data_IF_075720633670
#
_entry.id   IF_075720633670
#
_cell.length_a   1.000
_cell.length_b   1.000
_cell.length_c   1.000
_cell.angle_alpha   90.00
_cell.angle_beta   90.00
_cell.angle_gamma   90.00
#
_symmetry.space_group_name_H-M   'P 1'
#
loop_
_entity.id
_entity.type
_entity.pdbx_description
1 polymer ?
#
# COMPACT_ATOMS: atom_id res chain seq x y z
N UNK A 1 2.36 -9.08 11.01
CA UNK A 1 2.78 -10.39 11.03
C UNK A 1 2.19 -11.65 11.73
N UNK A 2 1.91 -10.95 13.55
CA UNK A 2 1.39 -11.31 14.27
C UNK A 2 -0.51 -12.33 13.75
N UNK A 3 -1.06 -11.56 13.13
CA UNK A 3 -2.23 -11.89 12.80
C UNK A 3 -2.68 -13.25 12.02
N UNK A 4 -1.16 -12.62 10.86
CA UNK A 4 -1.13 -14.20 9.96
C UNK A 4 -0.65 -15.66 10.90
N UNK A 5 0.26 -15.00 11.93
CA UNK A 5 0.49 -16.84 12.72
C UNK A 5 -0.94 -17.00 13.33
N UNK A 6 -2.21 -16.13 13.99
CA UNK A 6 -2.99 -16.51 14.45
C UNK A 6 -3.91 -17.08 13.21
N UNK A 7 -3.85 -16.69 12.54
CA UNK A 7 -4.69 -17.75 11.50
C UNK A 7 -3.95 -19.25 11.11
N UNK A 8 -2.69 -19.26 10.94
CA UNK A 8 -1.72 -20.32 11.08
C UNK A 8 -2.31 -20.93 11.96
N UNK A 9 -2.37 -20.93 13.30
CA UNK A 9 -2.43 -21.56 14.67
C UNK A 9 -4.31 -21.58 14.43
N UNK A 10 -5.45 -21.25 14.18
CA UNK A 10 -6.77 -21.46 13.76
C UNK A 10 -6.79 -22.79 12.68
N UNK A 11 -5.36 -22.53 11.32
CA UNK A 11 -5.67 -23.40 10.21
C UNK A 11 -5.48 -24.94 11.25
N UNK A 12 -3.86 -24.84 12.05
CA UNK A 12 -3.35 -26.00 12.69
C UNK A 12 -4.44 -26.60 13.34
N UNK A 13 -5.02 -26.42 14.26
CA UNK A 13 -6.43 -25.98 15.04
C UNK A 13 -7.66 -27.31 14.21
N UNK A 14 -7.52 -26.69 13.32
CA UNK A 14 -8.97 -27.24 12.13
C UNK A 14 -8.48 -28.34 12.06
N UNK A 15 -7.21 -28.34 11.03
CA UNK A 15 -6.66 -29.67 10.53
C UNK A 15 -6.31 -31.13 11.77
N UNK A 16 -6.05 -30.34 13.32
CA UNK A 16 -6.06 -31.47 14.13
C UNK A 16 -7.47 -31.58 14.31
N UNK A 17 -8.34 -30.84 14.59
CA UNK A 17 -9.95 -31.40 14.87
C UNK A 17 -10.25 -32.07 13.80
N UNK A 18 -10.14 -32.01 12.85
CA UNK A 18 -10.75 -33.10 11.36
C UNK A 18 -10.25 -34.34 11.46
N UNK A 19 -8.90 -34.11 11.45
CA UNK A 19 -8.06 -35.45 11.69
C UNK A 19 -8.62 -36.21 13.07
N UNK A 20 -8.85 -35.83 14.08
CA UNK A 20 -9.15 -36.74 15.45
C UNK A 20 -10.63 -36.82 15.57
N UNK A 21 -11.83 -36.16 14.54
CA UNK A 21 -12.93 -36.35 14.03
C UNK A 21 -13.35 -37.36 13.04
N UNK A 22 -11.96 -37.94 12.15
CA UNK A 22 -12.17 -39.08 11.07
C UNK A 22 -12.67 -40.31 11.67
N UNK A 23 -13.33 -40.85 10.80
CA UNK A 23 -13.12 -42.43 11.42
C UNK A 23 -12.63 -43.75 11.42
N UNK A 24 -11.18 -43.21 11.43
CA UNK A 24 -9.92 -43.51 11.80
C UNK A 24 -9.64 -43.95 13.37
N UNK A 25 -10.85 -43.07 13.93
CA UNK A 25 -10.55 -43.83 15.73
C UNK A 25 -11.92 -44.02 16.24
N UNK A 26 -12.11 -45.40 15.32
CA UNK A 26 -13.36 -46.28 16.07
C UNK A 26 -13.48 -46.18 17.33
N UNK A 27 -12.52 -46.10 18.45
CA UNK A 27 -13.00 -45.93 19.91
C UNK A 27 -12.52 -44.35 20.43
N UNK A 28 -13.38 -43.99 21.41
CA UNK A 28 -12.98 -42.99 22.14
C UNK A 28 -11.54 -43.16 22.77
N UNK A 29 -10.74 -42.34 23.06
CA UNK A 29 -8.94 -42.63 23.44
C UNK A 29 -9.18 -41.49 24.33
N UNK A 30 -8.30 -41.28 25.37
CA UNK A 30 -7.99 -40.60 26.34
C UNK A 30 -7.29 -39.20 25.94
N UNK A 31 -7.18 -39.18 24.31
CA UNK A 31 -6.98 -37.71 24.07
C UNK A 31 -7.78 -37.33 22.92
N UNK A 32 -9.26 -37.99 22.85
CA UNK A 32 -10.45 -37.45 22.20
C UNK A 32 -10.91 -36.35 22.50
N UNK A 33 -10.67 -36.21 24.15
CA UNK A 33 -11.18 -34.68 24.42
C UNK A 33 -10.62 -33.49 24.61
N UNK A 34 -9.38 -33.90 24.23
CA UNK A 34 -8.46 -32.67 23.37
C UNK A 34 -8.99 -32.32 22.42
N UNK A 35 -8.95 -32.84 21.42
CA UNK A 35 -9.78 -32.62 20.32
C UNK A 35 -10.97 -31.69 19.97
N UNK A 36 -11.88 -32.47 21.26
CA UNK A 36 -13.14 -31.58 21.54
C UNK A 36 -13.03 -30.07 21.70
N UNK A 37 -11.82 -29.56 22.59
CA UNK A 37 -11.28 -28.29 22.89
C UNK A 37 -11.16 -27.27 22.19
N UNK A 38 -10.71 -27.78 20.93
CA UNK A 38 -10.08 -26.87 19.86
C UNK A 38 -11.54 -26.32 19.32
N UNK A 39 -11.24 -24.90 19.49
CA UNK A 39 -12.37 -24.31 18.55
C UNK A 39 -11.70 -23.52 17.33
N UNK A 40 -11.51 -23.74 16.28
CA UNK A 40 -10.70 -22.92 15.27
C UNK A 40 -11.96 -22.64 14.27
N UNK A 41 -11.25 -21.11 14.32
CA UNK A 41 -12.45 -19.86 13.02
C UNK A 41 -11.92 -20.13 12.15
N UNK A 42 -12.70 -20.88 11.40
CA UNK A 42 -12.80 -20.98 10.03
C UNK A 42 -12.44 -19.34 9.11
N UNK A 43 -13.69 -18.81 9.43
CA UNK A 43 -14.13 -17.48 9.00
C UNK A 43 -12.79 -16.25 9.59
N UNK A 44 -12.12 -16.41 10.75
CA UNK A 44 -11.21 -15.53 10.87
C UNK A 44 -10.06 -16.31 10.02
N UNK A 45 -9.57 -17.54 9.69
CA UNK A 45 -8.53 -17.98 8.47
C UNK A 45 -8.94 -17.26 7.66
N UNK A 46 -9.55 -17.79 6.82
CA UNK A 46 -10.18 -16.99 5.31
C UNK A 46 -10.43 -15.60 4.88
N UNK A 47 -10.70 -14.95 6.39
CA UNK A 47 -10.58 -13.65 6.37
C UNK A 47 -9.26 -12.72 6.20
N UNK A 48 -7.97 -13.61 7.44
CA UNK A 48 -7.07 -13.08 7.22
C UNK A 48 -5.95 -13.69 5.99
N UNK A 49 -6.17 -15.15 5.73
CA UNK A 49 -5.09 -15.25 4.71
C UNK A 49 -5.78 -14.84 3.04
N UNK A 50 -7.18 -14.43 3.36
CA UNK A 50 -7.67 -13.74 1.84
C UNK A 50 -7.62 -12.07 1.74
N UNK A 51 -7.18 -11.88 2.73
CA UNK A 51 -7.04 -10.07 2.81
C UNK A 51 -5.26 -9.63 3.30
N UNK A 52 -4.65 -10.64 4.42
CA UNK A 52 -3.10 -10.21 4.27
C UNK A 52 -2.09 -10.84 3.50
N UNK A 53 -2.01 -10.58 2.21
CA UNK A 53 -1.26 -10.90 0.98
C UNK A 53 0.51 -11.32 1.69
N UNK A 54 0.48 -10.75 2.83
CA UNK A 54 1.93 -11.01 2.74
C UNK A 54 2.24 -10.17 4.16
N UNK A 55 3.50 -9.99 4.52
CA UNK A 55 3.90 -9.63 6.01
C UNK A 55 3.00 -8.27 6.49
N UNK A 56 3.11 -7.30 5.25
CA UNK A 56 2.95 -5.65 5.63
C UNK A 56 2.04 -5.88 4.23
N UNK A 57 1.35 -6.47 4.01
CA UNK A 57 0.74 -6.28 2.54
C UNK A 57 -0.93 -6.34 3.09
N UNK A 58 -2.09 -5.77 2.37
CA UNK A 58 -3.26 -5.66 2.60
C UNK A 58 -3.71 -5.78 1.27
N UNK A 59 -4.33 -6.94 0.87
CA UNK A 59 -5.14 -6.82 -0.47
C UNK A 59 -5.88 -5.77 -0.56
N UNK A 60 -5.90 -4.89 -1.72
CA UNK A 60 -7.22 -3.96 -2.18
C UNK A 60 -8.62 -4.37 -1.85
N UNK A 61 -9.01 -6.01 -1.91
CA UNK A 61 -9.92 -6.53 -1.60
C UNK A 61 -10.73 -6.16 -0.02
N UNK A 62 -9.28 -6.23 1.00
CA UNK A 62 -9.80 -6.09 2.76
C UNK A 62 -11.33 -5.09 2.47
N UNK A 63 -11.00 -4.13 2.02
CA UNK A 63 -12.10 -2.94 1.94
C UNK A 63 -12.73 -2.50 1.09
N UNK A 64 -14.19 -1.86 0.28
CA UNK A 64 -14.56 -1.63 -0.48
C UNK A 64 -13.72 0.26 -0.72
N UNK A 65 -13.46 0.46 0.42
CA UNK A 65 -12.73 2.34 1.02
C UNK A 65 -11.46 1.58 0.11
N UNK A 66 -10.43 0.79 1.24
CA UNK A 66 -9.50 0.70 0.37
C UNK A 66 -9.17 0.41 -0.87
N UNK A 67 -10.14 -0.39 -1.38
CA UNK A 67 -9.99 -0.23 -3.21
C UNK A 67 -10.03 0.78 -3.86
N UNK A 68 -11.23 1.98 -3.13
CA UNK A 68 -11.72 2.80 -4.00
C UNK A 68 -10.30 3.67 -3.96
N UNK A 69 -9.17 4.10 -2.55
CA UNK A 69 -8.37 4.98 -2.23
C UNK A 69 -7.20 4.85 -2.96
N UNK A 70 -7.38 3.55 -3.29
CA UNK A 70 -5.72 3.10 -4.41
C UNK A 70 -6.12 3.02 -5.95
N UNK A 71 -7.46 2.89 -6.26
CA UNK A 71 -7.62 2.90 -7.75
C UNK A 71 -7.44 4.81 -7.68
N UNK A 72 -8.23 5.66 -6.95
CA UNK A 72 -7.60 7.12 -7.10
C UNK A 72 -6.23 7.39 -7.02
N UNK A 73 -4.99 6.45 -6.27
CA UNK A 73 -3.88 6.97 -5.94
C UNK A 73 -3.29 6.26 -7.19
N UNK A 74 -4.05 5.41 -7.78
CA UNK A 74 -3.19 5.18 -9.43
C UNK A 74 -3.74 5.72 -10.42
N UNK A 75 -4.57 6.38 -10.32
CA UNK A 75 -5.15 7.42 -11.50
C UNK A 75 -4.02 8.79 -11.63
N UNK A 76 -4.14 9.55 -10.19
CA UNK A 76 -3.68 10.34 -9.53
C UNK A 76 -1.95 10.39 -9.77
N UNK A 77 -1.73 9.38 -9.96
CA UNK A 77 0.06 8.90 -9.88
C UNK A 77 0.14 8.78 -12.20
N UNK A 78 -0.80 8.18 -12.87
CA UNK A 78 -1.01 8.55 -14.16
C UNK A 78 -0.88 9.79 -14.27
N UNK A 79 -1.58 10.98 -14.21
CA UNK A 79 -2.06 11.83 -14.62
C UNK A 79 -0.99 12.65 -14.51
N UNK A 80 -0.45 12.51 -13.14
CA UNK A 80 1.13 13.51 -12.80
C UNK A 80 2.02 12.86 -14.02
N UNK A 81 2.20 11.70 -13.93
CA UNK A 81 3.45 10.95 -15.09
C UNK A 81 3.09 11.42 -16.32
N UNK A 82 1.72 11.38 -16.72
CA UNK A 82 1.26 11.93 -18.08
C UNK A 82 1.60 13.37 -18.59
N UNK A 83 1.00 14.22 -17.12
CA UNK A 83 1.80 15.78 -17.58
C UNK A 83 2.98 15.81 -17.76
N UNK A 84 4.01 15.76 -16.33
CA UNK A 84 5.15 15.67 -16.58
C UNK A 84 5.82 14.96 -17.62
N UNK A 85 5.80 14.17 -18.25
CA UNK A 85 6.02 13.56 -19.17
C UNK A 85 6.30 13.98 -20.71
N UNK A 86 4.58 14.77 -20.76
CA UNK A 86 4.31 16.30 -21.46
C UNK A 86 5.18 16.98 -21.92
N UNK A 87 5.69 17.36 -20.67
CA UNK A 87 6.44 18.57 -20.46
C UNK A 87 7.94 18.46 -20.92
N UNK A 88 8.53 17.28 -20.01
CA UNK A 88 9.84 16.87 -20.21
C UNK A 88 10.29 16.17 -21.77
N UNK A 89 9.50 15.94 -22.70
CA UNK A 89 9.37 15.87 -23.90
C UNK A 89 9.24 17.06 -25.05
N UNK A 90 8.68 18.04 -24.10
CA UNK A 90 8.28 19.49 -25.03
C UNK A 90 9.09 20.30 -25.10
N UNK A 91 9.54 20.89 -26.62
CA UNK A 91 10.53 21.77 -27.16
C UNK A 91 10.42 23.28 -26.20
N UNK A 92 9.12 23.25 -25.70
CA UNK A 92 9.49 24.57 -25.02
C UNK A 92 10.40 24.66 -23.57
N UNK A 93 10.48 23.33 -23.08
CA UNK A 93 10.79 22.97 -22.02
C UNK A 93 12.65 22.61 -22.08
N UNK A 94 12.69 22.16 -23.51
CA UNK A 94 13.88 21.79 -23.33
C UNK A 94 15.21 21.98 -23.05
N UNK A 95 15.45 23.41 -23.42
CA UNK A 95 16.48 24.63 -23.03
C UNK A 95 16.77 24.46 -21.00
N UNK A 96 15.68 24.15 -20.10
CA UNK A 96 15.59 24.86 -19.30
C UNK A 96 15.95 23.40 -18.58
N UNK A 97 15.28 22.23 -19.15
CA UNK A 97 15.89 21.26 -18.33
C UNK A 97 17.16 20.79 -18.45
N UNK A 98 17.63 20.31 -17.06
CA UNK A 98 19.19 19.67 -17.38
C UNK A 98 19.12 18.24 -17.91
N UNK A 99 17.63 17.48 -17.58
CA UNK A 99 17.57 15.86 -18.29
C UNK A 99 16.37 16.35 -18.54
N UNK A 100 15.97 14.87 -19.21
CA UNK A 100 14.68 15.30 -19.87
C UNK A 100 13.76 13.69 -18.61
N UNK A 101 13.89 13.85 -17.40
CA UNK A 101 13.36 13.04 -16.37
C UNK A 101 12.18 13.36 -16.00
N UNK A 102 11.30 12.51 -14.96
CA UNK A 102 10.69 12.29 -13.53
C UNK A 102 10.96 11.69 -12.83
N UNK A 103 11.49 12.36 -11.53
CA UNK A 103 12.06 12.08 -10.94
C UNK A 103 11.18 12.38 -9.05
N UNK A 104 11.60 12.03 -8.09
CA UNK A 104 10.79 12.06 -6.24
C UNK A 104 11.93 13.21 -6.24
N UNK A 105 11.72 13.49 -5.00
CA UNK A 105 11.93 14.75 -4.13
C UNK A 105 11.00 14.36 -2.83
N UNK A 106 11.33 13.83 -1.60
CA UNK A 106 10.45 13.44 -0.58
C UNK A 106 9.44 12.55 -1.32
N UNK A 107 8.01 12.85 -0.93
CA UNK A 107 6.89 12.26 -1.52
C UNK A 107 6.53 13.43 -3.48
N UNK A 108 7.39 14.19 -3.58
CA UNK A 108 6.53 14.72 -4.94
C UNK A 108 7.56 14.43 -6.10
N UNK A 109 6.36 14.75 -7.00
CA UNK A 109 7.14 14.28 -8.58
C UNK A 109 7.39 15.66 -8.66
N UNK A 110 9.08 15.47 -9.46
CA UNK A 110 9.40 17.00 -9.95
C UNK A 110 10.14 16.74 -11.40
N UNK A 111 10.96 17.46 -11.82
CA UNK A 111 11.52 17.10 -13.00
C UNK A 111 12.96 18.00 -12.60
N UNK A 112 14.36 18.12 -12.95
CA UNK A 112 15.25 18.84 -12.90
C UNK A 112 15.51 19.41 -13.96
N UNK A 113 15.67 20.77 -13.37
CA UNK A 113 15.58 22.22 -14.19
C UNK A 113 17.21 23.42 -13.78
N UNK A 114 17.90 23.26 -14.78
CA UNK A 114 19.15 24.32 -14.76
C UNK A 114 18.71 25.34 -13.68
N UNK A 115 19.92 25.84 -13.16
CA UNK A 115 19.15 26.79 -11.98
C UNK A 115 19.05 28.15 -12.77
N UNK A 116 19.75 28.24 -13.88
CA UNK A 116 19.90 29.63 -14.57
C UNK A 116 18.79 29.89 -15.65
N UNK A 117 17.81 28.86 -15.48
CA UNK A 117 16.52 28.83 -16.39
C UNK A 117 15.38 28.46 -15.54
N UNK A 118 15.47 28.56 -13.99
CA UNK A 118 14.60 28.44 -13.38
C UNK A 118 13.02 29.07 -13.76
N UNK A 119 13.30 30.62 -13.98
CA UNK A 119 12.22 31.58 -14.76
C UNK A 119 11.16 30.51 -15.77
N UNK A 120 11.67 29.79 -16.39
CA UNK A 120 11.23 29.21 -17.69
C UNK A 120 10.20 28.07 -17.24
N UNK A 121 10.19 27.62 -15.91
CA UNK A 121 9.43 26.45 -15.41
C UNK A 121 8.32 27.14 -14.04
N UNK A 122 7.45 27.44 -13.75
CA UNK A 122 6.62 27.87 -12.79
C UNK A 122 6.36 26.36 -12.16
N UNK A 123 6.63 26.77 -10.99
CA UNK A 123 6.72 25.12 -9.88
C UNK A 123 7.41 26.11 -8.41
N UNK A 124 7.29 24.97 -7.49
CA UNK A 124 7.93 24.84 -6.19
C UNK A 124 9.25 24.12 -6.50
N UNK A 125 10.29 24.58 -5.64
CA UNK A 125 11.99 23.99 -5.69
C UNK A 125 11.66 23.17 -4.24
N UNK A 126 11.75 21.81 -4.47
CA UNK A 126 11.80 20.80 -3.28
C UNK A 126 13.40 20.27 -2.88
N UNK A 127 14.35 20.67 -4.24
CA UNK A 127 15.53 20.19 -3.77
C UNK A 127 16.89 20.82 -4.57
N UNK A 128 17.95 20.76 -4.13
CA UNK A 128 18.69 21.34 -5.12
C UNK A 128 20.55 20.17 -5.09
N UNK A 129 20.77 20.46 -6.43
CA UNK A 129 21.63 19.31 -6.77
C UNK A 129 23.26 20.14 -5.78
N UNK A 130 23.93 19.57 -4.98
CA UNK A 130 25.01 19.70 -4.31
C UNK A 130 26.25 20.85 -4.83
N UNK A 131 26.32 20.47 -6.16
CA UNK A 131 26.85 21.98 -6.86
C UNK A 131 25.63 22.94 -6.89
N UNK A 132 24.87 22.80 -6.70
CA UNK A 132 23.64 24.14 -6.98
C UNK A 132 22.85 24.48 -8.52
N UNK A 133 24.00 23.65 -9.65
CA UNK A 133 23.84 24.05 -10.98
C UNK A 133 22.47 23.34 -11.15
N UNK A 134 21.58 22.67 -10.72
CA UNK A 134 20.39 21.78 -10.79
C UNK A 134 19.09 21.86 -9.80
N UNK A 135 18.33 22.36 -10.14
CA UNK A 135 16.77 22.62 -8.83
C UNK A 135 15.46 21.69 -9.50
N UNK A 136 15.30 20.80 -8.32
CA UNK A 136 14.74 19.70 -8.35
C UNK A 136 12.75 20.27 -8.37
N UNK A 137 12.01 20.91 -9.77
CA UNK A 137 11.16 21.64 -9.29
C UNK A 137 10.15 20.73 -9.53
N UNK A 138 8.46 21.06 -8.74
CA UNK A 138 7.38 20.53 -8.56
C UNK A 138 6.84 21.41 -9.80
N UNK A 139 6.16 21.22 -10.81
CA UNK A 139 5.92 22.19 -11.42
C UNK A 139 4.51 22.73 -11.45
N UNK A 140 4.07 23.57 -11.87
CA UNK A 140 2.40 24.43 -11.41
C UNK A 140 1.58 23.38 -11.30
N UNK A 141 1.45 23.07 -12.80
CA UNK A 141 0.78 21.65 -13.39
C UNK A 141 0.57 20.78 -12.75
N UNK A 142 1.49 20.45 -11.93
CA UNK A 142 1.12 18.87 -11.18
C UNK A 142 1.04 19.01 -9.62
N UNK A 143 0.73 20.69 -8.69
CA UNK A 143 0.88 20.96 -7.50
C UNK A 143 -0.28 20.18 -7.11
N UNK A 144 -1.68 20.33 -7.70
CA UNK A 144 -3.11 19.59 -7.18
C UNK A 144 -2.82 18.27 -6.58
N UNK A 145 -2.30 17.34 -8.15
CA UNK A 145 -2.53 16.25 -7.76
C UNK A 145 -1.51 15.48 -7.17
N UNK A 146 -0.17 16.22 -6.92
CA UNK A 146 0.69 16.04 -5.64
C UNK A 146 -0.11 16.33 -4.47
N UNK A 147 -0.46 17.26 -4.42
CA UNK A 147 -1.33 17.24 -2.83
C UNK A 147 -2.69 16.31 -2.94
N UNK A 148 -3.24 15.78 -3.91
CA UNK A 148 -4.50 14.91 -3.81
C UNK A 148 -3.86 13.24 -3.48
N UNK A 149 -2.49 13.09 -3.66
CA UNK A 149 -2.29 11.85 -4.01
C UNK A 149 -1.64 11.73 -2.49
N UNK A 150 -0.62 13.41 -2.14
CA UNK A 150 -0.64 12.80 -0.50
C UNK A 150 -2.10 12.62 0.79
N UNK A 151 -3.34 13.16 -0.04
CA UNK A 151 -4.33 12.78 1.27
C UNK A 151 -4.79 11.50 1.13
N UNK A 152 -4.50 10.92 -0.27
CA UNK A 152 -4.69 9.83 -0.20
C UNK A 152 -3.88 8.51 0.06
N UNK A 153 -2.57 9.05 0.13
CA UNK A 153 -1.89 8.18 1.45
C UNK A 153 -1.77 8.15 2.35
N UNK A 154 -2.30 9.28 3.24
CA UNK A 154 -3.35 9.30 4.72
C UNK A 154 -4.18 8.75 4.79
N UNK A 155 -5.72 8.89 3.91
CA UNK A 155 -6.56 7.95 3.62
C UNK A 155 -6.31 6.18 3.90
N UNK A 156 -5.44 5.93 2.85
CA UNK A 156 -4.96 4.90 2.92
C UNK A 156 -4.29 4.03 3.76
N UNK A 157 -3.57 5.09 4.91
CA UNK A 157 -2.78 4.69 6.31
C UNK A 157 -4.17 4.54 7.11
N UNK A 158 -4.97 5.63 7.26
CA UNK A 158 -6.30 5.35 8.09
C UNK A 158 -6.76 3.90 8.03
N UNK A 159 -7.18 3.77 6.94
CA UNK A 159 -8.03 2.76 6.08
C UNK A 159 -7.80 1.38 6.73
N UNK A 160 -6.35 1.03 6.41
CA UNK A 160 -5.52 -0.06 6.82
C UNK A 160 -5.54 -0.06 8.53
N UNK A 161 -4.91 1.04 8.92
CA UNK A 161 -5.55 1.07 10.69
C UNK A 161 -6.69 0.36 10.86
N UNK A 162 -7.61 0.70 10.65
CA UNK A 162 -9.57 0.52 10.67
C UNK A 162 -9.29 -0.77 10.59
N UNK A 163 -8.76 -1.81 9.39
CA UNK A 163 -8.68 -2.56 9.02
C UNK A 163 -8.39 -3.70 9.99
N UNK A 164 -6.73 -3.20 10.37
CA UNK A 164 -5.97 -4.19 11.48
C UNK A 164 -6.58 -4.05 12.61
N UNK A 165 -7.35 -3.20 13.11
CA UNK A 165 -7.85 -2.96 14.44
C UNK A 165 -9.22 -4.06 14.64
N UNK A 166 -9.84 -4.06 13.39
CA UNK A 166 -11.46 -4.96 13.15
C UNK A 166 -10.88 -6.31 13.42
N UNK A 167 -9.05 -7.14 12.41
CA UNK A 167 -9.28 -8.28 12.86
C UNK A 167 -8.07 -8.48 14.10
N UNK A 168 -8.17 -7.32 14.55
CA UNK A 168 -7.29 -7.55 16.01
C UNK A 168 -8.10 -8.11 16.73
N UNK A 169 -9.10 -7.44 16.85
CA UNK A 169 -10.79 -7.54 17.41
C UNK A 169 -11.61 -8.82 17.33
N UNK A 170 -10.94 -9.10 16.46
CA UNK A 170 -11.80 -11.06 15.97
C UNK A 170 -10.86 -11.79 16.61
N UNK A 171 -9.67 -11.76 17.11
CA UNK A 171 -8.77 -12.84 18.00
C UNK A 171 -9.28 -12.17 19.26
N UNK A 172 -9.43 -11.44 19.61
CA UNK A 172 -10.25 -10.90 21.19
C UNK A 172 -11.48 -11.30 21.44
N UNK A 173 -12.21 -11.61 20.53
CA UNK A 173 -13.46 -12.44 21.02
C UNK A 173 -13.52 -13.52 21.33
#
# INVERSE_FOLDING_TARGET
>A
PELILCGKVMQSARVIKSYGSSDKFEQETSVSSYFNILMPDKRFEDTIFGNLIGENEIADSASPELNSIRKQMRRANDKIRDILNNMIHSSKYSKALQDSIVTMRGDRYVIPVKAEHKGEVSGIVHDTSSSGSTLFVEPAAVVAENNRLRELEGMEADEIAKILEEYTGMVNG
#
